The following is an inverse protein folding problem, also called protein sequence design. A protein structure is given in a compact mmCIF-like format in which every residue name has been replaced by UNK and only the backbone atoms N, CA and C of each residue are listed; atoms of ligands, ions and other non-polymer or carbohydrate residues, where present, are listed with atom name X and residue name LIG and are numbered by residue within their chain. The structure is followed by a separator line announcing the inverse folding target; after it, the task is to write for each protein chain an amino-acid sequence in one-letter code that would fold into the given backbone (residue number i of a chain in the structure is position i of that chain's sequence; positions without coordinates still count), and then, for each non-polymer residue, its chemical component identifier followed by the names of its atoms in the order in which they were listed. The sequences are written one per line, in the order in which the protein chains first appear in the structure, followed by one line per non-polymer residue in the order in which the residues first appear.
data_IF_962049575091
#
_entry.id   IF_962049575091
#
_cell.length_a   1.000
_cell.length_b   1.000
_cell.length_c   1.000
_cell.angle_alpha   90.00
_cell.angle_beta   90.00
_cell.angle_gamma   90.00
#
_symmetry.space_group_name_H-M   'P 1'
#
loop_
_entity.id
_entity.type
_entity.pdbx_description
1 polymer ?
#
# COMPACT_ATOMS: atom_id res chain seq x y z
N UNK A 1 1.10 22.21 -3.81
CA UNK A 1 1.00 21.35 -2.06
C UNK A 1 -0.05 21.01 -1.38
N UNK A 2 -1.26 21.59 -1.47
CA UNK A 2 -3.01 21.13 -1.00
C UNK A 2 -3.09 19.62 -1.47
N UNK A 3 -3.01 19.81 -2.79
CA UNK A 3 -2.69 18.43 -3.37
C UNK A 3 -2.45 17.38 -3.10
N UNK A 4 -1.14 17.58 -2.36
CA UNK A 4 -0.46 16.48 -1.99
C UNK A 4 -0.99 15.83 -0.31
N UNK A 5 -0.45 17.14 0.07
CA UNK A 5 -1.10 17.15 1.55
C UNK A 5 -2.68 15.76 1.77
N UNK A 6 -3.55 16.21 0.54
CA UNK A 6 -5.09 15.48 0.88
C UNK A 6 -4.62 14.60 0.16
N UNK A 7 -4.10 13.99 -0.71
CA UNK A 7 -3.91 12.48 -1.00
C UNK A 7 -2.98 11.69 0.26
N UNK A 8 -1.99 12.47 0.51
CA UNK A 8 -1.56 11.46 1.66
C UNK A 8 -2.08 11.41 2.92
N UNK A 9 -3.03 12.62 3.07
CA UNK A 9 -4.09 12.97 4.37
C UNK A 9 -4.72 11.39 4.60
N UNK A 10 -5.37 11.50 3.23
CA UNK A 10 -6.46 10.20 2.45
C UNK A 10 -5.70 8.79 2.82
N UNK A 11 -4.59 8.69 2.42
CA UNK A 11 -3.40 7.45 2.71
C UNK A 11 -3.45 7.41 3.92
N UNK A 12 -2.98 8.23 4.55
CA UNK A 12 -2.79 7.92 6.23
C UNK A 12 -4.06 8.01 6.92
N UNK A 13 -5.14 8.01 6.15
CA UNK A 13 -6.47 7.92 7.05
C UNK A 13 -6.65 6.16 6.60
N UNK A 14 -6.39 6.06 5.50
CA UNK A 14 -6.40 4.47 5.34
C UNK A 14 -5.61 4.04 5.83
N UNK A 15 -4.08 3.69 5.71
CA UNK A 15 -3.54 3.10 6.81
C UNK A 15 -3.84 2.87 8.00
N UNK A 16 -3.96 4.18 8.96
CA UNK A 16 -4.46 4.12 10.16
C UNK A 16 -5.71 3.57 10.52
N UNK A 17 -7.13 3.37 9.44
CA UNK A 17 -7.93 3.11 9.33
C UNK A 17 -7.64 0.96 9.39
N UNK A 18 -7.01 1.03 8.08
CA UNK A 18 -6.21 -1.07 7.95
C UNK A 18 -5.37 -0.77 9.31
N UNK A 19 -4.76 -0.28 10.13
CA UNK A 19 -3.91 -0.78 11.59
C UNK A 19 -4.91 -0.80 12.24
N UNK A 20 -6.20 -0.44 12.26
CA UNK A 20 -7.13 -0.69 13.35
C UNK A 20 -6.60 0.75 14.58
N UNK A 21 -5.30 1.77 14.61
CA UNK A 21 -5.05 2.87 15.25
C UNK A 21 -6.40 4.02 15.27
N UNK A 22 -7.03 3.71 13.95
CA UNK A 22 -8.35 5.07 13.71
C UNK A 22 -9.63 4.78 15.03
N UNK A 23 -9.77 3.33 15.13
CA UNK A 23 -10.82 3.11 16.22
C UNK A 23 -10.66 3.16 17.41
N UNK A 24 -9.04 3.43 17.81
CA UNK A 24 -9.19 4.21 19.08
C UNK A 24 -9.63 5.46 19.56
N UNK A 25 -9.91 6.34 18.43
CA UNK A 25 -9.57 7.64 18.80
C UNK A 25 -11.56 8.37 18.40
N UNK A 26 -12.43 7.35 17.59
CA UNK A 26 -14.06 7.10 17.49
C UNK A 26 -14.50 6.23 18.72
N UNK A 27 -14.89 6.79 20.13
CA UNK A 27 -15.99 6.02 20.08
C UNK A 27 -17.27 6.81 19.90
N UNK A 28 -18.59 6.13 19.39
CA UNK A 28 -19.08 5.16 20.11
C UNK A 28 -19.58 3.72 19.14
N UNK A 29 -18.63 2.81 18.73
CA UNK A 29 -18.54 2.20 17.43
C UNK A 29 -18.24 0.55 18.32
N UNK A 30 -18.37 0.14 19.49
CA UNK A 30 -18.08 -0.71 20.12
C UNK A 30 -18.82 -1.91 19.69
N UNK A 31 -20.03 -2.42 19.45
CA UNK A 31 -20.74 -2.84 18.89
C UNK A 31 -20.60 -3.49 17.26
N UNK A 32 -20.08 -3.26 16.85
CA UNK A 32 -19.84 -3.74 15.12
C UNK A 32 -18.45 -3.90 14.71
N UNK A 33 -17.38 -4.19 15.81
CA UNK A 33 -16.22 -4.70 16.29
C UNK A 33 -16.85 -6.37 15.76
N UNK A 34 -17.63 -6.81 15.70
CA UNK A 34 -18.22 -8.34 14.93
C UNK A 34 -17.18 -8.58 13.78
N UNK A 35 -15.72 -9.36 14.05
CA UNK A 35 -15.24 -10.46 12.89
C UNK A 35 -14.81 -8.97 11.81
N UNK A 36 -13.60 -8.79 12.25
CA UNK A 36 -12.88 -8.88 11.21
C UNK A 36 -12.56 -10.07 10.41
N UNK A 37 -12.66 -10.65 9.29
CA UNK A 37 -12.43 -11.62 8.41
C UNK A 37 -11.02 -11.92 8.63
N UNK A 38 -10.97 -13.04 9.37
CA UNK A 38 -9.33 -13.54 9.67
C UNK A 38 -8.55 -13.60 8.16
N UNK A 39 -9.70 -13.90 7.18
CA UNK A 39 -8.84 -13.84 6.26
C UNK A 39 -8.04 -12.83 5.54
N UNK A 40 -8.88 -11.47 5.38
CA UNK A 40 -8.65 -10.51 5.07
C UNK A 40 -7.01 -9.99 6.04
N UNK A 41 -6.59 -10.59 7.20
CA UNK A 41 -5.50 -9.85 8.09
C UNK A 41 -4.28 -10.96 7.74
N UNK A 42 -5.19 -11.93 6.96
CA UNK A 42 -4.23 -13.38 6.60
C UNK A 42 -3.60 -12.33 5.36
N UNK A 43 -4.22 -11.86 4.39
CA UNK A 43 -3.78 -11.80 3.02
C UNK A 43 -2.82 -10.36 2.96
N UNK A 44 -2.86 -9.31 4.46
CA UNK A 44 -2.34 -8.29 4.10
C UNK A 44 -0.89 -8.64 5.30
N UNK A 45 -0.99 -9.39 5.67
CA UNK A 45 0.38 -10.29 6.23
C UNK A 45 1.36 -11.13 4.79
N UNK A 46 0.18 -11.63 4.26
CA UNK A 46 1.20 -11.90 2.87
C UNK A 46 1.92 -10.96 2.02
N UNK A 47 1.08 -10.28 2.09
CA UNK A 47 1.24 -8.72 0.93
C UNK A 47 2.45 -8.00 2.18
N UNK A 48 2.65 -7.89 3.28
CA UNK A 48 3.87 -7.49 3.99
C UNK A 48 5.18 -7.66 4.04
N UNK A 49 4.96 -9.44 3.75
CA UNK A 49 5.94 -10.70 3.77
C UNK A 49 6.46 -10.23 2.17
N UNK A 50 5.67 -10.21 1.35
CA UNK A 50 5.98 -10.62 -0.16
C UNK A 50 5.79 -9.28 -0.91
N UNK A 51 5.57 -8.26 -0.48
CA UNK A 51 5.70 -7.21 -1.73
C UNK A 51 6.62 -6.88 -2.31
N UNK A 52 8.05 -6.96 -1.75
CA UNK A 52 8.87 -6.87 -2.60
C UNK A 52 9.86 -7.57 -3.87
N UNK A 53 9.28 -8.72 -3.73
CA UNK A 53 9.60 -9.44 -4.70
C UNK A 53 8.00 -9.25 -5.79
N UNK A 54 8.62 -9.17 -7.24
CA UNK A 54 8.26 -8.60 -8.57
C UNK A 54 7.32 -10.03 -8.58
N UNK A 55 7.50 -10.51 -8.60
CA UNK A 55 6.36 -11.72 -9.27
C UNK A 55 5.40 -11.85 -8.60
N UNK A 56 5.19 -11.49 -6.90
CA UNK A 56 4.48 -11.35 -5.96
C UNK A 56 3.28 -10.95 -6.51
N UNK A 57 1.83 -11.37 -6.56
CA UNK A 57 0.27 -10.66 -7.76
C UNK A 57 -0.53 -11.28 -6.61
N UNK A 58 -1.67 -10.84 -7.14
CA UNK A 58 -2.89 -11.66 -6.64
C UNK A 58 -3.31 -12.95 -6.65
N UNK A 59 -2.60 -13.77 -7.55
CA UNK A 59 -2.81 -15.10 -7.88
C UNK A 59 -1.57 -15.76 -6.92
N UNK A 60 -0.89 -15.17 -6.76
CA UNK A 60 0.25 -15.99 -5.40
C UNK A 60 -0.47 -16.16 -3.98
N UNK A 61 -1.42 -14.26 -3.96
CA UNK A 61 -1.89 -14.45 -2.63
C UNK A 61 -2.79 -15.69 -2.49
N UNK A 62 -4.04 -15.49 -3.20
CA UNK A 62 -4.85 -16.77 -3.76
C UNK A 62 -4.91 -18.08 -3.21
N UNK A 63 -3.93 -18.35 -3.84
CA UNK A 63 -2.84 -19.45 -3.74
C UNK A 63 -2.27 -19.86 -2.30
N UNK A 64 -1.97 -18.81 -2.04
CA UNK A 64 -0.86 -19.48 -0.58
C UNK A 64 -2.55 -19.20 0.74
N UNK A 65 -3.24 -18.48 0.46
CA UNK A 65 -4.66 -18.49 0.93
C UNK A 65 -5.64 -19.88 0.64
N UNK A 66 -5.43 -20.77 -0.09
CA UNK A 66 -6.02 -21.45 -0.76
C UNK A 66 -7.25 -21.26 -0.80
N UNK A 67 -8.21 -20.21 -1.57
CA UNK A 67 -8.84 -19.57 -2.40
C UNK A 67 -8.92 -19.32 -3.85
N UNK A 68 -10.16 -19.00 -4.15
CA UNK A 68 -9.97 -18.81 -6.10
C UNK A 68 -9.53 -16.84 -6.32
N UNK A 69 -9.41 -16.49 -6.93
CA UNK A 69 -9.29 -15.32 -7.17
C UNK A 69 -10.09 -14.77 -7.47
N UNK A 70 -11.53 -15.31 -7.59
CA UNK A 70 -12.82 -14.61 -7.57
C UNK A 70 -13.36 -14.11 -6.17
N UNK A 71 -12.83 -15.02 -5.01
CA UNK A 71 -13.54 -14.86 -3.51
C UNK A 71 -12.26 -14.28 -3.02
N UNK A 72 -10.77 -14.38 -3.54
CA UNK A 72 -9.77 -12.90 -2.96
C UNK A 72 -10.46 -11.69 -3.24
N UNK A 73 -11.00 -11.33 -4.53
CA UNK A 73 -11.28 -10.03 -4.54
C UNK A 73 -12.35 -9.88 -4.29
N UNK A 74 -13.62 -10.68 -4.09
CA UNK A 74 -15.03 -10.49 -3.41
C UNK A 74 -14.42 -10.12 -1.95
N UNK A 75 -13.89 -10.73 -1.42
CA UNK A 75 -13.34 -10.42 -0.14
C UNK A 75 -12.58 -8.97 0.47
N UNK A 76 -11.60 -8.57 -0.80
CA UNK A 76 -11.22 -7.11 -1.10
C UNK A 76 -12.13 -6.36 -0.67
N UNK A 77 -12.97 -6.48 -2.21
CA UNK A 77 -14.00 -5.83 -2.23
C UNK A 77 -15.19 -5.17 -1.02
N UNK A 78 -14.87 -6.30 -0.30
CA UNK A 78 -16.27 -6.48 1.01
C UNK A 78 -15.88 -5.32 1.77
N UNK A 79 -14.58 -5.57 1.88
CA UNK A 79 -13.21 -5.62 3.70
C UNK A 79 -12.95 -3.99 3.37
N UNK A 80 -12.42 -3.09 2.39
CA UNK A 80 -11.00 -2.72 1.82
C UNK A 80 -11.86 -1.57 0.83
N UNK A 81 -12.92 -2.26 0.37
CA UNK A 81 -13.14 -1.35 -1.48
C UNK A 81 -12.33 -1.45 -2.24
N UNK A 82 -11.07 -2.35 -2.36
CA UNK A 82 -10.24 -2.55 -3.58
C UNK A 82 -10.33 -3.53 -3.83
N UNK A 83 -9.15 -4.01 -5.28
CA UNK A 83 -8.82 -5.03 -5.38
C UNK A 83 -7.48 -5.52 -4.86
N UNK A 84 -7.17 -6.95 -4.59
CA UNK A 84 -6.14 -7.27 -4.31
C UNK A 84 -4.71 -6.91 -5.02
N UNK A 85 -4.88 -6.17 -6.40
CA UNK A 85 -3.37 -6.07 -6.83
C UNK A 85 -3.60 -4.37 -6.50
N UNK A 86 -4.81 -3.59 -6.47
CA UNK A 86 -4.61 -2.36 -5.75
C UNK A 86 -4.24 -1.89 -4.84
N UNK A 87 -4.64 -2.70 -3.74
CA UNK A 87 -3.74 -2.76 -2.07
C UNK A 87 -2.54 -3.01 -1.97
N UNK A 88 -2.13 -4.45 -3.29
CA UNK A 88 -0.38 -4.13 -3.22
C UNK A 88 0.05 -2.97 -3.75
N UNK A 89 -0.32 -2.76 -4.72
CA UNK A 89 0.34 -1.42 -5.74
C UNK A 89 0.41 -0.60 -4.58
N UNK A 90 -0.71 0.03 -3.97
CA UNK A 90 -0.40 0.83 -2.67
C UNK A 90 0.25 1.25 -2.05
N UNK A 91 0.58 -0.80 -1.44
CA UNK A 91 1.80 -0.96 -0.44
C UNK A 91 2.99 -0.85 -0.69
N UNK A 92 3.35 -1.06 -1.73
CA UNK A 92 4.56 -0.80 -2.23
C UNK A 92 5.23 0.61 -2.96
N UNK A 93 4.02 1.14 -3.22
CA UNK A 93 4.40 3.13 -3.05
C UNK A 93 4.57 3.55 -1.83
N UNK A 94 3.91 2.99 -0.47
CA UNK A 94 3.92 3.66 0.33
C UNK A 94 5.29 3.18 1.09
N UNK A 95 6.05 1.72 0.97
CA UNK A 95 7.21 1.29 1.34
C UNK A 95 8.38 2.02 0.40
N UNK A 96 8.41 2.51 -0.85
CA UNK A 96 9.06 3.17 -1.81
C UNK A 96 9.18 4.86 -1.27
N UNK A 97 8.04 5.28 -0.77
CA UNK A 97 8.00 6.69 -0.08
C UNK A 97 9.67 6.52 0.93
N UNK A 98 8.93 5.62 1.74
CA UNK A 98 10.19 5.34 3.08
C UNK A 98 11.66 5.61 2.40
N UNK A 99 11.70 4.58 1.25
CA UNK A 99 13.49 4.27 1.15
C UNK A 99 13.78 5.83 0.30
N UNK A 100 12.84 6.10 -0.34
CA UNK A 100 13.25 7.47 -1.34
C UNK A 100 13.44 8.84 0.02
N UNK A 101 12.46 9.09 0.97
CA UNK A 101 12.82 9.67 2.27
C UNK A 101 14.52 9.07 2.97
N UNK A 102 14.67 8.14 2.97
CA UNK A 102 16.14 7.76 3.62
C UNK A 102 17.06 7.92 2.32
N UNK A 103 17.15 8.13 1.08
CA UNK A 103 18.39 8.83 0.25
C UNK A 103 18.33 7.59 -0.90
N UNK A 104 17.62 6.43 -0.72
CA UNK A 104 17.81 5.53 -1.95
C UNK A 104 17.64 6.11 -3.54
N UNK A 105 18.55 5.60 -4.28
CA UNK A 105 17.45 5.75 -5.56
C UNK A 105 17.02 5.19 -6.17
N UNK A 106 15.84 6.30 -6.87
CA UNK A 106 14.83 6.08 -7.45
C UNK A 106 14.80 4.46 -8.48
N UNK A 107 16.24 4.31 -8.66
CA UNK A 107 16.23 2.90 -9.80
C UNK A 107 16.24 1.51 -8.27
N UNK A 108 16.75 1.87 -7.59
CA UNK A 108 16.95 1.12 -6.11
C UNK A 108 15.49 0.90 -5.12
N UNK A 109 15.21 1.77 -5.76
CA UNK A 109 13.30 1.94 -4.47
C UNK A 109 12.36 0.95 -5.65
N UNK A 110 12.71 1.31 -6.52
CA UNK A 110 11.34 0.47 -7.66
C UNK A 110 12.08 -0.51 -7.43
N UNK A 111 13.08 -1.47 -8.06
CA UNK A 111 13.42 -2.54 -7.36
C UNK A 111 13.17 -3.30 -6.48
N UNK A 112 13.90 -2.33 -4.90
CA UNK A 112 13.35 -2.70 -3.65
C UNK A 112 12.25 -3.05 -3.13
N UNK A 113 11.01 -2.72 -3.96
CA UNK A 113 9.40 -2.45 -3.79
C UNK A 113 8.80 -3.39 -4.74
N UNK A 114 9.57 -4.46 -5.70
CA UNK A 114 8.64 -5.47 -6.57
C UNK A 114 8.82 -4.93 -7.82
N UNK A 115 8.76 -3.23 -8.01
CA UNK A 115 8.84 -3.18 -9.46
C UNK A 115 10.08 -3.29 -9.87
N UNK A 116 9.20 -3.98 -11.46
CA UNK A 116 10.47 -4.68 -12.60
C UNK A 116 10.84 -3.84 -13.29
N UNK A 117 9.86 -2.68 -13.66
CA UNK A 117 10.40 -1.64 -14.19
C UNK A 117 10.33 -0.37 -13.74
N UNK A 118 11.74 0.33 -13.43
CA UNK A 118 11.68 1.55 -12.57
C UNK A 118 11.14 3.02 -13.51
N UNK A 119 10.70 2.65 -14.81
CA UNK A 119 9.58 3.62 -15.64
C UNK A 119 8.32 3.91 -15.41
N UNK A 120 7.68 2.39 -15.17
CA UNK A 120 6.66 2.07 -14.95
C UNK A 120 6.10 2.44 -13.48
N UNK A 121 6.81 2.20 -12.42
CA UNK A 121 7.34 2.70 -10.61
C UNK A 121 6.94 4.00 -10.76
N UNK A 122 7.80 5.09 -11.88
CA UNK A 122 7.98 6.71 -11.71
C UNK A 122 6.72 6.56 -11.98
N UNK A 123 5.73 6.47 -13.22
CA UNK A 123 4.32 6.87 -13.87
C UNK A 123 3.58 6.56 -12.39
N UNK A 124 3.41 5.55 -12.23
CA UNK A 124 2.47 4.91 -10.60
C UNK A 124 2.60 6.36 -9.49
N UNK A 125 3.71 6.43 -9.18
CA UNK A 125 4.30 7.34 -8.55
C UNK A 125 3.86 8.49 -8.96
N UNK A 126 3.98 9.26 -9.76
CA UNK A 126 3.74 10.69 -9.91
C UNK A 126 2.42 11.05 -10.29
N UNK A 127 1.87 9.60 -10.54
CA UNK A 127 0.10 9.81 -10.91
C UNK A 127 -0.73 10.04 -9.44
N UNK A 128 0.24 8.76 -8.32
CA UNK A 128 -0.53 8.89 -6.75
C UNK A 128 0.30 10.18 -5.81
N UNK A 129 1.67 10.41 -6.49
CA UNK A 129 1.86 11.77 -5.07
C UNK A 129 1.73 12.85 -5.92
N UNK A 130 1.25 13.42 -7.14
CA UNK A 130 1.76 14.55 -8.26
C UNK A 130 2.78 14.89 -8.41
N UNK A 131 3.83 14.52 -7.76
CA UNK A 131 5.13 14.08 -8.70
C UNK A 131 5.88 13.14 -8.98
N UNK A 132 7.25 13.08 -9.89
CA UNK A 132 8.36 11.83 -10.03
C UNK A 132 8.85 11.66 -8.61
N UNK A 133 9.49 10.30 -8.33
CA UNK A 133 9.80 10.12 -7.10
C UNK A 133 11.51 10.41 -7.21
N UNK A 134 12.11 10.96 -8.27
CA UNK A 134 12.88 12.03 -8.44
C UNK A 134 12.85 13.33 -7.30
N UNK A 135 11.87 13.89 -7.68
CA UNK A 135 11.49 15.31 -6.97
C UNK A 135 11.25 14.99 -5.49
N UNK A 136 10.37 14.07 -5.04
CA UNK A 136 10.08 13.80 -4.29
C UNK A 136 11.33 13.27 -3.27
N UNK A 137 12.50 12.54 -3.58
CA UNK A 137 13.52 12.39 -3.20
C UNK A 137 14.41 13.64 -2.48
N UNK A 138 14.49 14.54 -3.65
CA UNK A 138 15.17 15.67 -3.72
C UNK A 138 14.59 16.46 -2.23
N UNK A 139 13.37 16.33 -2.12
CA UNK A 139 12.98 17.31 -0.75
C UNK A 139 13.22 16.99 0.26
N UNK A 140 13.76 15.73 0.51
CA UNK A 140 14.05 15.34 1.91
C UNK A 140 15.79 15.04 1.59
N UNK A 141 16.39 15.23 0.68
CA UNK A 141 17.92 15.69 0.41
C UNK A 141 18.68 16.78 1.13
N UNK A 142 17.37 18.30 1.40
CA UNK A 142 18.03 19.05 1.58
C UNK A 142 17.83 19.17 3.51
N UNK A 143 17.66 18.06 3.91
CA UNK A 143 17.20 18.17 5.39
C UNK A 143 18.23 17.34 6.22
N UNK A 144 19.17 16.74 5.19
CA UNK A 144 20.21 16.18 5.69
C UNK A 144 21.56 17.02 6.09
#
# INVERSE_FOLDING_TARGET
MELYRRNSQEAVGVLLALLGVYQDLAEPQREERKKEDPRIMEAMGLIAAGYHRSEFCAETIARKMAVSRTTLNRLFQKKIGWSPGQYLLEYRLQQSEKLLQMGMTVKQTALSCGFEDPFYYSRVFRKHYGMPPSDYRLQFAEIQ
#
